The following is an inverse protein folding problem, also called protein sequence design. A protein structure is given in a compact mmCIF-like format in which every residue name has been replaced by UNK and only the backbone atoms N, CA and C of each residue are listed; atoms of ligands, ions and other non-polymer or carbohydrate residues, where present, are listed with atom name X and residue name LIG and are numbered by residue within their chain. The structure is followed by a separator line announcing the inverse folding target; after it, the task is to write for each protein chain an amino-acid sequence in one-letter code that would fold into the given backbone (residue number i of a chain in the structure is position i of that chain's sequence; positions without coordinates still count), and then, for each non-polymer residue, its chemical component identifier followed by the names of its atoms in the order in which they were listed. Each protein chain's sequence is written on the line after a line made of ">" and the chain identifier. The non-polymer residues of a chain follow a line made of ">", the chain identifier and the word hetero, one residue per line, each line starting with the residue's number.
data_IF_634588794071
#
_entry.id   IF_634588794071
#
_cell.length_a   1.000
_cell.length_b   1.000
_cell.length_c   1.000
_cell.angle_alpha   90.00
_cell.angle_beta   90.00
_cell.angle_gamma   90.00
#
_symmetry.space_group_name_H-M   'P 1'
#
loop_
_entity.id
_entity.type
_entity.pdbx_description
1 polymer ?
#
# COMPACT_ATOMS: atom_id res chain seq x y z
N UNK A 1 -28.66 -14.18 -9.42
CA UNK A 1 -28.55 -14.48 -8.80
C UNK A 1 -27.45 -14.66 -7.97
N UNK A 2 -27.80 -14.69 -7.32
CA UNK A 2 -26.79 -13.26 -6.52
C UNK A 2 -26.07 -13.96 -6.03
N UNK A 3 -25.25 -13.90 -6.61
CA UNK A 3 -23.67 -13.85 -5.62
C UNK A 3 -23.66 -13.01 -4.59
N UNK A 4 -24.60 -11.78 -5.10
CA UNK A 4 -24.38 -10.72 -3.82
C UNK A 4 -24.87 -11.04 -2.53
N UNK A 5 -25.16 -11.95 -2.25
CA UNK A 5 -25.78 -12.75 -1.21
C UNK A 5 -24.46 -12.91 -0.09
N UNK A 6 -23.38 -13.28 -0.59
CA UNK A 6 -22.15 -14.00 -0.18
C UNK A 6 -21.31 -12.93 0.22
N UNK A 7 -21.12 -12.94 1.65
CA UNK A 7 -19.72 -11.99 2.43
C UNK A 7 -19.04 -12.70 1.86
N UNK A 8 -18.20 -11.00 1.92
CA UNK A 8 -16.40 -11.05 1.38
C UNK A 8 -15.92 -11.44 2.37
N UNK A 9 -15.35 -12.54 2.03
CA UNK A 9 -14.22 -13.30 3.03
C UNK A 9 -13.39 -12.28 3.40
N UNK A 10 -12.67 -11.61 4.55
CA UNK A 10 -12.41 -10.77 5.59
C UNK A 10 -10.76 -10.91 4.67
N UNK A 11 -10.10 -12.26 4.64
CA UNK A 11 -8.79 -12.19 4.06
C UNK A 11 -8.57 -12.25 2.77
N UNK A 12 -9.90 -12.77 1.84
CA UNK A 12 -9.90 -12.40 0.80
C UNK A 12 -9.40 -10.79 0.22
N UNK A 13 -10.60 -10.19 1.06
CA UNK A 13 -10.58 -8.46 0.53
C UNK A 13 -9.46 -8.02 0.94
N UNK A 14 -8.47 -8.36 2.36
CA UNK A 14 -7.38 -7.81 2.62
C UNK A 14 -6.40 -8.28 1.51
N UNK A 15 -6.20 -9.32 0.75
CA UNK A 15 -5.12 -9.76 -0.32
C UNK A 15 -5.48 -8.70 -1.34
N UNK A 16 -6.57 -8.53 -1.98
CA UNK A 16 -7.16 -7.89 -2.53
C UNK A 16 -6.81 -6.21 -2.73
N UNK A 17 -6.98 -5.57 -1.49
CA UNK A 17 -6.24 -4.31 -1.12
C UNK A 17 -4.82 -4.50 -1.24
N UNK A 18 -3.93 -5.59 -1.00
CA UNK A 18 -2.90 -5.19 -1.20
C UNK A 18 -2.09 -5.73 -2.27
N UNK A 19 -2.81 -6.45 -3.02
CA UNK A 19 -2.38 -6.66 -4.31
C UNK A 19 -2.69 -4.65 -5.34
N UNK A 20 -1.54 -4.45 -5.47
CA UNK A 20 -0.81 -3.18 -6.14
C UNK A 20 -1.02 -3.55 -7.29
N UNK A 21 -2.03 -2.29 -7.80
CA UNK A 21 -1.81 -1.98 -9.35
C UNK A 21 0.03 -1.49 -9.73
N UNK A 22 0.71 -2.21 -10.76
CA UNK A 22 2.07 -1.44 -11.22
C UNK A 22 1.55 -0.35 -12.10
N UNK A 23 2.28 0.25 -12.08
CA UNK A 23 2.25 1.09 -12.91
C UNK A 23 3.68 1.27 -13.76
N UNK A 24 4.51 1.66 -13.13
CA UNK A 24 5.96 1.98 -13.39
C UNK A 24 6.82 0.77 -12.24
N UNK A 25 7.96 0.75 -12.57
CA UNK A 25 9.26 0.27 -11.63
C UNK A 25 8.94 0.54 -10.35
N UNK A 26 9.02 1.96 -10.17
CA UNK A 26 8.82 2.52 -8.93
C UNK A 26 7.62 3.29 -8.34
N UNK A 27 6.46 2.56 -9.18
CA UNK A 27 5.33 3.58 -8.86
C UNK A 27 4.03 2.52 -9.21
N UNK A 28 3.60 2.91 -8.37
CA UNK A 28 1.99 1.70 -7.66
C UNK A 28 0.62 2.46 -7.15
N UNK A 29 -0.27 2.21 -7.96
CA UNK A 29 -1.67 1.96 -7.36
C UNK A 29 -2.03 1.32 -6.66
N UNK A 30 -2.32 2.39 -4.96
CA UNK A 30 -3.31 0.87 -4.07
C UNK A 30 -4.71 1.13 -4.66
N UNK A 31 -5.46 -0.15 -4.57
CA UNK A 31 -7.16 -0.46 -4.80
C UNK A 31 -7.77 0.09 -3.47
N UNK A 32 -8.57 0.67 -4.00
CA UNK A 32 -9.54 1.05 -2.54
C UNK A 32 -10.26 -0.55 -2.17
N UNK A 33 -10.49 -0.74 -0.79
CA UNK A 33 -11.24 -1.89 -0.42
C UNK A 33 -13.02 -1.37 -0.06
N UNK A 34 -13.19 -2.17 0.03
CA UNK A 34 -15.05 -2.13 0.27
C UNK A 34 -15.25 -1.24 0.81
N UNK A 35 -15.91 -0.28 1.16
CA UNK A 35 -16.43 0.54 1.90
C UNK A 35 -17.43 0.46 3.11
N UNK A 36 -16.87 -0.35 4.30
CA UNK A 36 -17.36 -0.80 5.09
C UNK A 36 -17.36 0.04 6.87
N UNK A 37 -17.35 1.45 6.42
CA UNK A 37 -17.07 2.33 7.48
C UNK A 37 -16.23 2.73 8.08
N UNK A 38 -15.23 1.94 8.05
CA UNK A 38 -13.97 1.44 8.97
C UNK A 38 -12.97 2.63 8.86
N UNK A 39 -13.39 4.05 8.54
CA UNK A 39 -11.72 5.23 8.50
C UNK A 39 -10.73 5.02 8.82
N UNK A 40 -11.15 4.50 10.67
CA UNK A 40 -9.94 4.27 11.27
C UNK A 40 -8.94 3.21 10.93
N UNK A 41 -9.22 2.68 10.53
CA UNK A 41 -8.42 1.26 9.91
C UNK A 41 -7.48 1.71 8.74
N UNK A 42 -7.75 2.96 8.09
CA UNK A 42 -7.09 3.54 6.85
C UNK A 42 -5.84 3.64 7.15
N UNK A 43 -5.27 4.26 8.10
CA UNK A 43 -3.71 4.48 8.46
C UNK A 43 -3.09 2.91 8.22
N UNK A 44 -4.16 1.85 8.57
CA UNK A 44 -2.97 1.00 8.46
C UNK A 44 -2.97 0.43 6.87
N UNK A 45 -4.44 0.15 6.71
CA UNK A 45 -4.12 -0.19 4.88
C UNK A 45 -3.32 0.71 4.14
N UNK A 46 -2.77 2.01 4.38
CA UNK A 46 -2.33 2.67 3.91
C UNK A 46 -0.60 2.20 4.29
N UNK A 47 -0.38 2.54 4.84
CA UNK A 47 0.69 1.24 5.52
C UNK A 47 1.44 0.22 4.90
N UNK A 48 0.59 -0.78 4.97
CA UNK A 48 0.10 -1.93 4.76
C UNK A 48 0.83 -1.93 3.09
N UNK A 49 -0.07 -1.40 2.42
CA UNK A 49 -0.15 -1.26 0.82
C UNK A 49 1.79 -0.44 0.17
N UNK A 50 1.97 0.55 1.28
CA UNK A 50 3.38 1.28 1.14
C UNK A 50 4.30 0.12 1.45
N UNK A 51 3.90 -0.54 2.68
CA UNK A 51 4.96 -1.96 2.42
C UNK A 51 5.11 -2.88 1.17
N UNK A 52 4.03 -2.99 1.07
CA UNK A 52 4.05 -3.65 -0.38
C UNK A 52 4.25 -3.54 -1.39
N UNK A 53 4.35 -1.95 -1.82
CA UNK A 53 4.87 -1.51 -2.90
C UNK A 53 6.82 -1.39 -2.61
N UNK A 54 7.38 -1.04 -1.52
CA UNK A 54 8.41 -1.08 -1.35
C UNK A 54 9.18 -2.70 -1.26
N UNK A 55 8.39 -3.45 -0.93
CA UNK A 55 9.27 -4.67 -0.74
C UNK A 55 9.03 -5.27 -2.37
N UNK A 56 7.95 -4.99 -3.28
CA UNK A 56 7.72 -5.33 -4.78
C UNK A 56 9.65 -4.61 -5.55
N UNK A 57 10.49 -3.78 -4.65
CA UNK A 57 11.11 -3.24 -5.58
C UNK A 57 12.72 -3.77 -4.78
N UNK A 58 12.21 -4.29 -3.91
CA UNK A 58 13.32 -4.94 -2.91
C UNK A 58 14.01 -6.27 -3.79
N UNK A 59 15.49 -7.25 -3.45
CA UNK A 59 15.19 -8.27 -3.92
C UNK A 59 14.53 -9.56 -2.80
N UNK A 60 13.98 -10.47 -3.17
CA UNK A 60 12.76 -11.51 -2.69
C UNK A 60 13.36 -12.27 -1.18
N UNK A 61 14.95 -11.97 -1.57
CA UNK A 61 15.45 -12.66 -0.10
C UNK A 61 16.07 -11.72 1.30
N UNK A 62 15.31 -10.19 0.42
CA UNK A 62 15.43 -9.37 1.63
C UNK A 62 14.34 -9.19 2.71
N UNK A 63 14.16 -9.05 3.96
CA UNK A 63 12.85 -8.76 4.70
C UNK A 63 12.82 -7.48 5.21
N UNK A 64 11.83 -7.31 5.66
CA UNK A 64 11.92 -5.68 6.05
C UNK A 64 11.81 -5.54 7.96
N UNK A 65 12.69 -4.76 8.16
CA UNK A 65 13.21 -5.02 9.70
C UNK A 65 12.81 -3.87 10.43
N UNK A 66 12.33 -3.07 9.52
CA UNK A 66 12.27 -1.32 10.51
C UNK A 66 11.36 -0.73 9.77
N UNK A 67 10.39 0.00 10.07
CA UNK A 67 9.44 0.83 9.35
C UNK A 67 9.38 2.12 10.23
N UNK A 68 9.39 3.11 9.57
CA UNK A 68 8.68 3.98 10.00
C UNK A 68 7.39 4.91 9.27
N UNK A 69 7.02 5.50 9.62
CA UNK A 69 5.86 5.98 8.58
C UNK A 69 5.03 7.69 9.46
N UNK A 70 5.12 8.53 8.78
CA UNK A 70 4.58 10.15 8.99
C UNK A 70 3.47 10.42 7.88
N UNK A 71 2.19 10.89 8.83
CA UNK A 71 1.12 11.20 7.98
C UNK A 71 0.66 12.34 8.27
N UNK A 72 1.05 13.01 6.91
CA UNK A 72 0.94 14.32 6.71
C UNK A 72 0.35 14.85 6.69
N UNK A 73 -1.21 14.32 5.88
CA UNK A 73 -2.42 14.83 6.02
C UNK A 73 -3.30 13.73 5.72
N UNK A 74 -4.85 14.01 6.17
CA UNK A 74 -5.63 13.06 6.32
C UNK A 74 -5.38 12.25 5.04
N UNK A 75 -5.85 10.73 4.98
CA UNK A 75 -6.66 10.84 3.30
C UNK A 75 -7.81 10.48 3.34
N UNK A 76 -8.20 9.50 2.48
CA UNK A 76 -8.96 9.90 1.48
C UNK A 76 -9.88 8.22 1.31
N UNK A 77 -10.28 7.83 2.66
CA UNK A 77 -10.12 6.24 2.13
C UNK A 77 -11.39 5.64 0.84
N UNK A 78 -11.68 6.84 -0.23
CA UNK A 78 -12.44 6.43 -0.76
C UNK A 78 -11.98 6.84 -2.96
N UNK A 79 -10.61 7.36 -2.15
CA UNK A 79 -9.51 7.60 -3.76
C UNK A 79 -8.45 6.62 -3.33
N UNK A 80 -7.89 6.03 -4.96
CA UNK A 80 -7.24 4.90 -4.70
C UNK A 80 -5.50 6.19 -4.51
N UNK A 81 -4.35 5.56 -3.73
CA UNK A 81 -3.72 5.92 -3.57
C UNK A 81 -2.43 5.77 -4.50
N UNK A 82 -1.43 6.65 -4.89
CA UNK A 82 -0.17 6.06 -5.92
C UNK A 82 1.14 6.49 -4.75
N UNK A 83 1.59 5.25 -4.82
CA UNK A 83 2.58 4.85 -3.86
C UNK A 83 3.87 4.85 -4.83
N UNK A 84 4.33 6.26 -4.60
CA UNK A 84 6.05 6.64 -5.45
C UNK A 84 7.12 6.21 -4.58
N UNK A 85 7.97 4.91 -4.90
CA UNK A 85 8.96 4.53 -4.25
C UNK A 85 10.43 5.05 -4.67
N UNK A 86 10.88 5.49 -3.78
CA UNK A 86 12.11 5.94 -3.52
C UNK A 86 13.32 5.09 -3.64
N UNK A 87 13.81 4.57 -4.37
CA UNK A 87 15.02 3.78 -3.81
C UNK A 87 16.26 4.31 -3.67
N UNK A 88 16.44 4.31 -2.17
CA UNK A 88 17.71 5.05 -0.71
C UNK A 88 18.67 4.56 -1.36
N UNK A 89 18.86 3.45 -1.10
CA UNK A 89 19.93 2.74 -1.06
C UNK A 89 19.45 1.17 -1.33
N UNK A 90 20.25 0.53 -1.74
CA UNK A 90 20.89 -1.27 -2.33
C UNK A 90 22.17 -1.07 -1.81
N UNK A 91 22.16 -1.65 -0.54
CA UNK A 91 23.86 -2.08 0.04
C UNK A 91 23.71 -3.46 -0.38
N UNK A 92 25.47 -3.91 0.25
CA UNK A 92 25.47 -5.23 0.35
C UNK A 92 24.38 -6.26 1.65
N UNK A 93 24.81 -4.91 2.72
CA UNK A 93 24.06 -5.79 3.76
C UNK A 93 22.81 -4.87 4.42
N UNK A 94 22.34 -3.73 4.01
CA UNK A 94 21.05 -2.98 4.39
C UNK A 94 20.21 -2.33 2.90
N UNK A 95 19.24 -2.62 2.68
CA UNK A 95 18.38 -2.15 1.39
C UNK A 95 17.28 -0.95 2.58
N UNK A 96 17.48 0.15 1.77
CA UNK A 96 16.60 1.63 1.89
C UNK A 96 15.20 2.10 0.87
N UNK A 97 14.83 1.83 1.26
CA UNK A 97 12.86 2.34 0.53
C UNK A 97 12.48 3.63 0.96
N UNK A 98 11.97 4.74 0.35
CA UNK A 98 11.03 5.86 0.89
C UNK A 98 10.15 6.01 0.04
N UNK A 99 8.79 5.86 0.54
CA UNK A 99 7.63 5.50 0.20
C UNK A 99 6.48 6.63 0.48
N UNK A 100 6.30 7.58 -0.97
CA UNK A 100 5.48 8.94 -0.62
C UNK A 100 3.74 8.04 -1.24
N UNK A 101 2.66 8.26 -0.18
CA UNK A 101 1.51 7.65 -0.79
C UNK A 101 1.07 9.18 -1.27
N UNK A 102 0.57 9.20 -2.34
CA UNK A 102 0.20 10.06 -3.00
C UNK A 102 -1.38 10.24 -3.52
N UNK A 103 -2.05 11.36 -2.96
CA UNK A 103 -3.85 11.46 -3.65
C UNK A 103 -3.60 12.80 -3.66
N UNK A 104 -4.79 13.25 -4.69
CA UNK A 104 -5.13 14.60 -5.18
C UNK A 104 -3.85 15.67 -5.57
N UNK A 105 -2.44 14.90 -6.08
CA UNK A 105 -1.15 15.41 -6.39
C UNK A 105 -0.93 15.90 -5.15
N UNK A 106 -0.83 15.19 -3.79
CA UNK A 106 -0.01 15.53 -2.69
C UNK A 106 0.11 14.18 -1.83
N UNK A 107 1.38 14.41 -1.26
CA UNK A 107 1.76 13.50 -0.68
C UNK A 107 1.37 13.31 0.66
#
# INVERSE_FOLDING_TARGET
>A
MSSSSTPIDPISALLTVLDLEKLEENLFRGRTGPDTGWQRVFGGQVIGQALVAAQRTVASDRFVHSLHAYFLRPGDPLVPIIYQVERIRDGSSFTTRRIVAIQHGHA
#
